data_IF_294006862525
#
_entry.id   IF_294006862525
#
_cell.length_a   1.000
_cell.length_b   1.000
_cell.length_c   1.000
_cell.angle_alpha   90.00
_cell.angle_beta   90.00
_cell.angle_gamma   90.00
#
_symmetry.space_group_name_H-M   'P 1'
#
loop_
_entity.id
_entity.type
_entity.pdbx_description
1 polymer ?
#
# COMPACT_ATOMS: atom_id res chain seq x y z
N UNK A 1 6.68 -4.55 -25.84
CA UNK A 1 7.60 -4.38 -24.62
C UNK A 1 6.87 -3.79 -23.61
N UNK A 2 6.44 -4.02 -22.45
CA UNK A 2 5.09 -3.72 -21.64
C UNK A 2 5.41 -2.55 -21.31
N UNK A 3 4.65 -1.50 -21.75
CA UNK A 3 5.10 -0.25 -20.70
C UNK A 3 4.42 -0.37 -19.25
N UNK A 4 6.07 0.42 -18.60
CA UNK A 4 6.09 0.84 -17.32
C UNK A 4 5.06 2.36 -17.30
N UNK A 5 4.68 2.05 -15.73
CA UNK A 5 3.88 3.50 -15.25
C UNK A 5 4.48 3.52 -13.84
N UNK A 6 5.71 3.61 -13.86
CA UNK A 6 7.05 3.44 -12.74
C UNK A 6 6.35 4.66 -11.45
N UNK A 7 6.60 4.37 -10.59
CA UNK A 7 6.38 5.56 -9.42
C UNK A 7 7.47 6.30 -9.11
N UNK A 8 7.39 7.69 -9.85
CA UNK A 8 8.44 8.64 -9.53
C UNK A 8 8.37 9.48 -7.90
N UNK A 9 10.12 9.76 -8.12
CA UNK A 9 10.57 9.74 -6.95
C UNK A 9 9.18 11.36 -6.27
N UNK A 10 8.80 12.36 -6.88
CA UNK A 10 7.87 12.71 -6.37
C UNK A 10 6.40 12.32 -5.93
N UNK A 11 5.68 11.38 -6.86
CA UNK A 11 5.12 10.31 -6.38
C UNK A 11 5.36 9.92 -5.07
N UNK A 12 6.03 9.24 -4.77
CA UNK A 12 7.25 8.49 -3.89
C UNK A 12 6.97 9.16 -2.34
N UNK A 13 7.55 10.22 -2.59
CA UNK A 13 7.67 11.18 -1.11
C UNK A 13 6.34 11.31 -0.64
N UNK A 14 5.43 11.62 -1.69
CA UNK A 14 3.61 12.55 -1.74
C UNK A 14 3.23 11.13 -0.60
N UNK A 15 3.50 10.01 -1.16
CA UNK A 15 2.70 9.28 -0.75
C UNK A 15 3.46 8.46 0.73
N UNK A 16 4.61 9.15 0.82
CA UNK A 16 5.05 8.27 2.11
C UNK A 16 4.92 9.39 3.63
N UNK A 17 4.77 10.67 2.34
CA UNK A 17 4.46 12.23 3.72
C UNK A 17 2.73 11.78 3.96
N UNK A 18 2.22 11.46 3.44
CA UNK A 18 0.74 11.24 3.78
C UNK A 18 0.79 10.45 4.59
N UNK A 19 1.47 9.02 4.23
CA UNK A 19 1.01 8.01 5.26
C UNK A 19 1.92 7.79 6.21
N UNK A 20 3.11 8.82 6.87
CA UNK A 20 3.75 9.77 7.83
C UNK A 20 4.89 8.27 7.86
N UNK A 21 5.56 7.73 6.59
CA UNK A 21 6.13 7.22 6.80
C UNK A 21 6.15 5.72 7.19
N UNK A 22 5.04 5.37 7.56
CA UNK A 22 4.05 4.10 8.07
C UNK A 22 3.73 3.27 7.31
N UNK A 23 3.59 1.66 7.66
CA UNK A 23 2.25 0.77 6.74
C UNK A 23 0.89 1.60 8.09
N UNK A 24 0.44 1.66 6.25
CA UNK A 24 -1.29 1.99 6.98
C UNK A 24 -2.48 1.01 7.32
N UNK A 25 -1.23 -0.13 7.44
CA UNK A 25 -1.96 -1.39 8.22
C UNK A 25 -3.09 -1.50 9.21
N UNK A 26 -1.78 -0.85 10.40
CA UNK A 26 -3.42 -0.90 11.80
C UNK A 26 -3.89 0.22 11.78
N UNK A 27 -4.14 1.40 10.68
CA UNK A 27 -4.62 2.47 10.68
C UNK A 27 -6.41 2.18 9.73
N UNK A 28 -6.26 0.89 9.01
CA UNK A 28 -7.18 0.33 8.58
C UNK A 28 -7.94 -1.17 9.00
N UNK A 29 -7.71 -1.33 10.13
CA UNK A 29 -7.98 -2.40 10.96
C UNK A 29 -7.01 -4.01 10.56
N UNK A 30 -6.07 -3.54 10.50
CA UNK A 30 -5.51 -4.66 9.83
C UNK A 30 -4.75 -5.41 11.17
N UNK A 31 -4.64 -6.74 11.71
CA UNK A 31 -4.16 -7.27 13.09
C UNK A 31 -2.57 -7.37 12.42
N UNK A 32 -1.81 -8.33 13.76
CA UNK A 32 -0.28 -8.55 13.67
C UNK A 32 0.17 -7.23 13.61
N UNK A 33 1.33 -7.47 14.02
CA UNK A 33 2.78 -6.14 13.98
C UNK A 33 3.40 -6.17 12.76
N UNK A 34 3.52 -5.04 12.27
CA UNK A 34 4.55 -5.11 11.19
C UNK A 34 5.62 -5.56 11.52
N UNK A 35 6.38 -6.39 9.97
CA UNK A 35 7.20 -7.04 9.79
C UNK A 35 7.07 -8.32 10.48
N UNK A 36 5.95 -8.78 11.07
CA UNK A 36 5.99 -10.13 11.98
C UNK A 36 6.58 -11.12 10.83
N UNK A 37 6.51 -11.40 9.17
CA UNK A 37 6.80 -12.07 8.77
C UNK A 37 8.65 -12.22 9.07
N UNK A 38 9.00 -11.50 9.63
CA UNK A 38 10.58 -11.51 9.69
C UNK A 38 11.13 -11.86 10.73
N UNK A 39 10.36 -11.61 12.04
CA UNK A 39 10.38 -12.10 13.27
C UNK A 39 11.23 -11.03 13.89
N UNK A 40 11.12 -11.33 15.25
CA UNK A 40 11.73 -10.26 16.59
C UNK A 40 13.16 -9.66 15.99
N UNK A 41 12.92 -8.45 15.98
CA UNK A 41 14.34 -7.29 16.04
C UNK A 41 14.78 -7.09 14.58
N UNK A 42 14.09 -7.83 13.83
CA UNK A 42 14.57 -7.20 12.21
C UNK A 42 13.71 -5.73 12.00
N UNK A 43 14.41 -5.04 11.16
CA UNK A 43 13.95 -4.07 10.78
C UNK A 43 12.20 -3.83 9.68
N UNK A 44 11.05 -3.05 9.52
CA UNK A 44 10.13 -3.36 9.72
C UNK A 44 10.63 -2.55 7.98
N UNK A 45 10.07 -3.76 6.64
CA UNK A 45 10.59 -3.32 5.45
C UNK A 45 9.16 -2.54 5.17
N UNK A 46 9.36 -1.50 4.02
CA UNK A 46 7.76 -1.12 3.55
C UNK A 46 7.82 -0.73 2.07
N UNK A 47 6.85 -1.02 1.82
CA UNK A 47 6.41 -1.25 0.25
C UNK A 47 5.53 -0.08 -0.31
N UNK A 48 5.56 0.03 -1.82
CA UNK A 48 4.29 1.20 -2.03
C UNK A 48 3.39 -0.08 -2.88
N UNK A 49 1.79 0.07 -2.39
CA UNK A 49 1.15 -0.94 -2.90
C UNK A 49 0.53 0.30 -3.71
N UNK A 50 0.15 -0.56 -4.96
CA UNK A 50 -0.98 -0.35 -6.04
C UNK A 50 -2.66 -0.78 -5.41
N UNK A 51 -3.47 0.13 -5.25
CA UNK A 51 -4.85 -0.37 -4.33
C UNK A 51 -5.64 -0.88 -5.84
N UNK A 52 -5.52 -0.49 -6.58
CA UNK A 52 -6.85 -0.78 -7.72
C UNK A 52 -6.03 -0.73 -8.86
N UNK A 53 -6.14 -1.74 -9.51
CA UNK A 53 -5.47 -2.71 -10.88
C UNK A 53 -6.28 -1.70 -12.41
N UNK A 54 -5.73 -1.53 -13.42
CA UNK A 54 -6.12 -0.99 -14.19
C UNK A 54 -7.12 -1.74 -15.33
N UNK A 55 -6.76 -3.02 -15.27
CA UNK A 55 -7.72 -4.09 -15.77
C UNK A 55 -7.21 -5.40 -15.24
N UNK A 56 -7.59 -6.71 -15.31
CA UNK A 56 -6.96 -7.83 -15.75
C UNK A 56 -5.81 -7.80 -15.59
N UNK A 57 -5.01 -8.72 -14.63
CA UNK A 57 -3.38 -8.82 -15.15
C UNK A 57 -2.24 -7.22 -15.18
N UNK A 58 -3.20 -6.07 -14.84
CA UNK A 58 -2.16 -4.92 -14.99
C UNK A 58 -2.38 -4.10 -13.95
N UNK A 59 -1.39 -3.66 -13.54
CA UNK A 59 -1.41 -2.63 -12.25
C UNK A 59 -1.87 -1.51 -12.50
N UNK A 60 -2.43 -1.05 -11.54
CA UNK A 60 -3.08 0.67 -11.76
C UNK A 60 -2.03 2.04 -11.81
N UNK A 61 -3.04 2.67 -12.19
CA UNK A 61 -1.79 3.81 -11.74
C UNK A 61 -0.77 3.91 -10.92
N UNK A 62 0.65 4.80 -11.22
CA UNK A 62 0.96 5.32 -10.24
C UNK A 62 1.03 6.70 -9.62
N UNK A 63 -0.30 6.87 -9.35
CA UNK A 63 -0.03 7.94 -8.59
C UNK A 63 -1.04 8.35 -7.05
N UNK A 64 -0.87 9.38 -6.43
CA UNK A 64 -0.80 9.21 -5.18
C UNK A 64 -2.31 8.59 -4.80
N UNK A 65 -3.22 9.23 -5.36
CA UNK A 65 -4.46 8.73 -5.13
C UNK A 65 -4.77 7.13 -5.16
N UNK A 66 -3.54 6.61 -5.59
CA UNK A 66 -3.84 5.11 -6.23
C UNK A 66 -2.71 4.26 -5.38
N UNK A 67 -2.18 4.74 -4.31
CA UNK A 67 -0.84 4.19 -3.48
C UNK A 67 -0.85 4.40 -2.30
N UNK A 68 -0.18 3.51 -1.47
CA UNK A 68 -0.50 3.02 -0.27
C UNK A 68 0.89 2.83 0.26
N UNK A 69 1.36 3.04 1.58
CA UNK A 69 2.39 2.30 2.37
C UNK A 69 2.24 1.06 2.75
N UNK A 70 2.12 0.06 2.98
CA UNK A 70 2.03 -1.25 3.67
C UNK A 70 3.79 -1.60 3.82
N UNK A 71 3.67 -2.31 5.06
CA UNK A 71 5.04 -3.47 5.18
C UNK A 71 4.61 -4.93 4.58
N UNK A 72 5.91 -5.53 4.70
CA UNK A 72 6.05 -6.66 3.81
C UNK A 72 4.30 -7.73 4.26
N UNK A 73 4.36 -7.56 5.58
CA UNK A 73 3.60 -8.75 6.16
C UNK A 73 2.30 -8.18 5.83
N UNK A 74 1.87 -7.02 6.09
CA UNK A 74 0.08 -6.54 5.77
C UNK A 74 0.48 -6.56 4.24
N UNK A 75 1.19 -6.32 3.27
CA UNK A 75 0.97 -6.41 1.90
C UNK A 75 0.47 -7.63 1.79
N UNK A 76 1.10 -8.56 2.49
CA UNK A 76 0.53 -10.36 2.24
C UNK A 76 -0.56 -10.31 2.86
N UNK A 77 -1.36 -9.77 3.63
CA UNK A 77 -2.42 -10.13 4.44
C UNK A 77 -3.23 -9.18 3.53
N UNK A 78 -3.00 -8.48 2.63
CA UNK A 78 -3.94 -7.53 1.66
C UNK A 78 -4.30 -8.32 0.35
N UNK A 79 -2.95 -8.89 -0.14
CA UNK A 79 -2.86 -9.83 -1.36
C UNK A 79 -3.53 -11.40 -0.88
N UNK A 80 -4.24 -11.32 -0.22
CA UNK A 80 -4.64 -12.86 0.36
C UNK A 80 -6.40 -12.00 0.49
N UNK A 81 -6.63 -11.22 1.23
CA UNK A 81 -7.57 -10.94 0.82
C UNK A 81 -7.67 -9.55 0.09
N UNK A 82 -8.02 -9.54 -1.03
CA UNK A 82 -7.82 -8.35 -1.87
C UNK A 82 -9.01 -7.51 -1.66
N UNK A 83 -10.45 -8.23 -2.28
CA UNK A 83 -11.17 -7.33 -2.45
C UNK A 83 -11.92 -6.77 -0.74
N UNK A 84 -11.58 -7.33 0.30
CA UNK A 84 -11.94 -6.91 1.09
C UNK A 84 -10.70 -5.49 1.88
N UNK A 85 -9.76 -6.00 1.56
CA UNK A 85 -8.90 -4.81 2.16
C UNK A 85 -8.69 -3.87 1.07
N UNK A 86 -8.92 -4.15 -0.43
CA UNK A 86 -8.98 -2.99 -0.61
C UNK A 86 -9.84 -1.81 -0.56
N UNK A 87 -11.44 -2.16 -0.12
CA UNK A 87 -12.58 -1.35 -0.30
C UNK A 87 -11.98 -0.75 1.20
N UNK A 88 -11.31 -1.18 2.18
CA UNK A 88 -10.64 -0.70 3.69
C UNK A 88 -9.86 0.60 3.07
N UNK A 89 -8.65 0.43 2.48
CA UNK A 89 -7.93 1.28 1.46
C UNK A 89 -8.53 2.50 0.97
N UNK A 90 -9.62 2.33 0.01
CA UNK A 90 -10.43 3.18 -0.67
C UNK A 90 -10.74 4.14 0.43
N UNK A 91 -11.35 3.15 1.31
CA UNK A 91 -11.94 4.43 2.17
C UNK A 91 -10.91 5.40 3.16
N UNK A 92 -9.79 4.76 3.10
CA UNK A 92 -8.76 5.55 4.13
C UNK A 92 -8.17 6.96 2.98
N UNK A 93 -7.91 6.42 1.46
CA UNK A 93 -8.03 7.23 0.49
C UNK A 93 -8.93 8.21 0.44
N UNK A 94 -9.85 8.21 0.75
CA UNK A 94 -11.06 8.94 0.42
C UNK A 94 -11.11 9.84 1.59
N UNK A 95 -10.67 9.33 2.86
CA UNK A 95 -10.38 10.32 3.70
C UNK A 95 -9.18 11.55 3.65
N UNK A 96 -8.23 11.34 2.68
CA UNK A 96 -7.11 12.46 2.14
C UNK A 96 -7.58 13.04 1.43
N UNK A 97 -8.10 12.52 -0.01
CA UNK A 97 -8.68 13.65 -1.02
C UNK A 97 -10.05 14.04 -1.15
N UNK A 98 -10.80 13.47 -0.13
CA UNK A 98 -12.28 14.70 -0.23
C UNK A 98 -12.67 15.22 0.82
#
# INVERSE_FOLDING_TARGET
MAHKDPVTPDVYAAVMLRDERSCIGPSIGMTGECGSQWGPGRPVVLEIDHVNNAGFGKRGPSVEENLVVLCGYHHRIKTEASRVWRAAINEYLRGHYE
#
